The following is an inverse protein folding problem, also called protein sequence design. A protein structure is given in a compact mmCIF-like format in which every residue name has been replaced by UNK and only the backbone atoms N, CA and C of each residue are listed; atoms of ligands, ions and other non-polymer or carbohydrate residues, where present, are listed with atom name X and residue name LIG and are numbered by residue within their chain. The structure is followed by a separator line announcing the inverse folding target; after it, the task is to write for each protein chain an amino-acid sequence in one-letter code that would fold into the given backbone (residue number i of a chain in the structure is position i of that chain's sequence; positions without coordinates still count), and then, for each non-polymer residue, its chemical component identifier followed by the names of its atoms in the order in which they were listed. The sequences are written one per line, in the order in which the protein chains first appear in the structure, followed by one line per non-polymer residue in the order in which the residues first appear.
data_IF_728751724885
#
_entry.id   IF_728751724885
#
_cell.length_a   1.000
_cell.length_b   1.000
_cell.length_c   1.000
_cell.angle_alpha   90.00
_cell.angle_beta   90.00
_cell.angle_gamma   90.00
#
_symmetry.space_group_name_H-M   'P 1'
#
loop_
_entity.id
_entity.type
_entity.pdbx_description
1 polymer ?
#
# COMPACT_ATOMS: atom_id res chain seq x y z
N UNK A 1 -23.16 -3.13 -6.58
CA UNK A 1 -22.09 -3.18 -7.42
C UNK A 1 -21.62 -4.63 -8.60
N UNK A 2 -21.72 -5.30 -7.44
CA UNK A 2 -20.75 -6.52 -7.85
C UNK A 2 -21.75 -7.49 -7.53
N UNK A 3 -22.18 -7.81 -6.56
CA UNK A 3 -23.20 -8.99 -5.92
C UNK A 3 -23.97 -9.69 -6.99
N UNK A 4 -24.43 -8.86 -8.20
CA UNK A 4 -25.48 -9.26 -8.91
C UNK A 4 -25.10 -10.11 -10.31
N UNK A 5 -23.53 -9.83 -10.40
CA UNK A 5 -22.49 -10.04 -11.27
C UNK A 5 -21.70 -11.37 -10.89
N UNK A 6 -20.82 -11.71 -9.49
CA UNK A 6 -20.20 -12.09 -9.08
C UNK A 6 -20.36 -12.98 -7.36
N UNK A 7 -19.47 -13.84 -7.34
CA UNK A 7 -19.50 -13.72 -5.68
C UNK A 7 -19.01 -13.15 -5.27
N UNK A 8 -19.42 -12.38 -3.84
CA UNK A 8 -19.04 -11.48 -2.89
C UNK A 8 -18.94 -12.19 -1.55
N UNK A 9 -17.79 -12.13 -0.95
CA UNK A 9 -17.09 -12.24 0.53
C UNK A 9 -16.87 -12.07 1.66
N UNK A 10 -17.96 -10.73 1.71
CA UNK A 10 -18.17 -9.47 2.65
C UNK A 10 -17.48 -9.85 3.99
N UNK A 11 -17.65 -11.13 4.34
CA UNK A 11 -17.05 -11.32 5.80
C UNK A 11 -15.74 -11.62 5.43
N UNK A 12 -14.49 -11.96 4.65
CA UNK A 12 -13.51 -11.57 4.59
C UNK A 12 -12.68 -10.83 4.61
N UNK A 13 -13.26 -9.50 4.62
CA UNK A 13 -12.53 -8.16 3.98
C UNK A 13 -12.04 -7.91 5.71
N UNK A 14 -12.27 -7.72 6.61
CA UNK A 14 -11.81 -7.76 7.65
C UNK A 14 -10.41 -8.43 7.58
N UNK A 15 -10.85 -9.83 7.80
CA UNK A 15 -9.20 -10.81 7.68
C UNK A 15 -8.49 -10.51 6.59
N UNK A 16 -8.69 -9.82 5.21
CA UNK A 16 -7.91 -9.44 4.19
C UNK A 16 -7.43 -8.40 4.60
N UNK A 17 -8.10 -7.04 4.91
CA UNK A 17 -7.27 -5.87 5.46
C UNK A 17 -6.39 -6.23 6.58
N UNK A 18 -6.33 -7.02 7.74
CA UNK A 18 -5.52 -7.01 8.34
C UNK A 18 -4.41 -7.63 7.86
N UNK A 19 -4.57 -8.70 7.16
CA UNK A 19 -3.47 -9.05 6.25
C UNK A 19 -2.46 -8.33 5.47
N UNK A 20 -3.04 -7.42 5.16
CA UNK A 20 -2.76 -6.46 4.65
C UNK A 20 -1.48 -5.50 5.56
N UNK A 21 -1.99 -5.33 6.24
CA UNK A 21 -1.79 -4.33 7.52
C UNK A 21 0.23 -5.11 7.92
N UNK A 22 -0.50 -6.57 8.29
CA UNK A 22 0.50 -7.75 8.46
C UNK A 22 1.81 -7.40 7.36
N UNK A 23 1.53 -7.63 5.89
CA UNK A 23 2.25 -7.10 4.90
C UNK A 23 3.17 -5.78 4.71
N UNK A 24 2.21 -5.19 5.32
CA UNK A 24 3.04 -3.36 5.64
C UNK A 24 3.95 -3.18 6.70
N UNK A 25 3.66 -3.94 8.00
CA UNK A 25 4.62 -4.17 8.60
C UNK A 25 5.90 -4.80 8.42
N UNK A 26 5.42 -6.25 7.43
CA UNK A 26 7.06 -6.65 7.32
C UNK A 26 7.90 -6.06 6.37
N UNK A 27 7.33 -4.92 5.31
CA UNK A 27 8.06 -4.31 4.57
C UNK A 27 8.58 -2.86 4.91
N UNK A 28 7.96 -2.55 6.43
CA UNK A 28 8.30 -1.17 6.67
C UNK A 28 9.60 -1.65 7.62
N UNK A 29 10.08 -2.69 7.58
CA UNK A 29 11.19 -3.08 8.66
C UNK A 29 12.21 -3.44 7.43
N UNK A 30 12.04 -3.58 6.28
CA UNK A 30 12.66 -3.78 5.31
C UNK A 30 13.26 -2.27 4.64
N UNK A 31 11.91 -1.21 4.86
CA UNK A 31 12.04 -0.11 3.99
C UNK A 31 12.90 0.92 4.96
N UNK A 32 13.31 0.52 6.43
CA UNK A 32 13.85 1.26 6.98
C UNK A 32 15.73 1.29 6.49
N UNK A 33 16.46 0.44 5.83
CA UNK A 33 17.36 0.56 5.19
C UNK A 33 17.69 0.41 3.05
N UNK A 34 16.02 0.69 2.99
CA UNK A 34 15.98 0.58 1.62
C UNK A 34 15.29 2.26 1.09
N UNK A 35 15.73 2.65 -0.02
CA UNK A 35 15.25 3.64 -0.59
C UNK A 35 13.61 3.06 -0.54
N UNK A 36 13.40 2.35 -1.82
CA UNK A 36 12.53 1.56 -2.50
C UNK A 36 12.28 0.05 -1.94
N UNK A 37 11.30 -0.21 -2.55
CA UNK A 37 10.90 -1.80 -2.49
C UNK A 37 11.59 -2.81 -2.81
N UNK A 38 12.09 -2.67 -3.85
CA UNK A 38 13.37 -3.28 -4.46
C UNK A 38 14.49 -2.78 -4.09
N UNK A 39 14.92 -2.02 -3.33
CA UNK A 39 16.12 -1.45 -2.49
C UNK A 39 16.71 -0.05 -3.11
N UNK A 40 17.49 0.19 -3.86
CA UNK A 40 17.88 1.56 -4.38
C UNK A 40 17.39 2.13 -5.68
N UNK A 41 16.52 1.26 -6.44
CA UNK A 41 16.35 1.61 -7.59
C UNK A 41 14.33 1.64 -7.70
N UNK A 42 14.07 2.58 -8.21
CA UNK A 42 12.18 2.67 -8.23
C UNK A 42 12.40 1.80 -9.10
N UNK A 43 11.11 0.81 -8.99
CA UNK A 43 10.91 0.09 -10.06
C UNK A 43 8.50 -0.01 -10.54
N UNK A 44 8.40 -0.68 -11.03
CA UNK A 44 7.22 -1.44 -11.08
C UNK A 44 6.24 -1.93 -9.76
N UNK A 45 7.11 -2.45 -8.50
CA UNK A 45 6.73 -2.67 -7.16
C UNK A 45 6.61 -1.72 -6.55
N UNK A 46 7.33 -0.31 -6.59
CA UNK A 46 6.87 0.80 -6.00
C UNK A 46 5.51 1.71 -6.60
N UNK A 47 5.52 1.78 -8.03
CA UNK A 47 4.45 1.75 -9.03
C UNK A 47 3.01 1.33 -8.03
N UNK A 48 3.23 -0.14 -8.32
CA UNK A 48 1.86 -0.87 -7.94
C UNK A 48 1.69 -0.85 -6.24
N UNK A 49 2.13 -0.71 -5.66
CA UNK A 49 2.11 -0.41 -4.07
C UNK A 49 1.73 0.94 -3.73
N UNK A 50 2.18 2.27 -4.67
CA UNK A 50 1.70 3.39 -4.25
C UNK A 50 0.30 3.52 -4.60
N UNK A 51 -0.07 3.01 -5.84
CA UNK A 51 -1.48 2.99 -6.03
C UNK A 51 -2.42 1.91 -5.41
N UNK A 52 -1.96 0.85 -4.75
CA UNK A 52 -2.53 -0.36 -3.90
C UNK A 52 -2.95 0.94 -2.67
N UNK A 53 -2.32 1.39 -1.97
CA UNK A 53 -2.34 2.19 -0.67
C UNK A 53 -3.16 3.27 -0.99
N UNK A 54 -2.75 4.32 -1.94
CA UNK A 54 -3.86 5.40 -2.15
C UNK A 54 -5.23 5.05 -2.53
N UNK A 55 -4.93 4.31 -3.38
CA UNK A 55 -6.50 3.88 -3.53
C UNK A 55 -7.40 2.92 -1.77
N UNK A 56 -6.98 2.34 -1.20
CA UNK A 56 -7.14 1.47 0.06
C UNK A 56 -7.28 2.59 1.22
N UNK A 57 -6.57 3.79 0.67
CA UNK A 57 -6.97 4.51 1.58
C UNK A 57 -8.52 5.63 1.71
N UNK A 58 -8.74 5.60 0.20
CA UNK A 58 -9.58 6.28 -0.36
C UNK A 58 -10.79 5.47 -0.20
N UNK A 59 -10.96 3.83 0.40
CA UNK A 59 -11.96 2.85 0.83
C UNK A 59 -11.86 2.39 1.61
N UNK A 60 -11.01 3.25 3.36
CA UNK A 60 -11.37 3.02 4.27
C UNK A 60 -10.31 1.90 4.93
N UNK A 61 -9.90 1.79 4.36
CA UNK A 61 -8.29 0.74 4.60
C UNK A 61 -7.13 2.16 4.97
N UNK A 62 -6.84 3.01 5.92
CA UNK A 62 -6.01 4.21 6.19
C UNK A 62 -4.54 3.45 6.25
N UNK A 63 -3.30 4.04 6.11
CA UNK A 63 -2.30 3.84 5.95
C UNK A 63 -1.90 3.99 7.76
N UNK A 64 -0.87 3.16 8.26
CA UNK A 64 -0.90 2.58 9.72
C UNK A 64 0.45 3.82 9.96
N UNK A 65 -0.13 4.67 11.14
CA UNK A 65 1.00 5.91 10.95
C UNK A 65 2.17 5.35 11.68
N UNK A 66 2.29 4.49 12.85
CA UNK A 66 3.05 3.57 13.20
C UNK A 66 4.37 3.16 12.35
N UNK A 67 3.77 3.19 11.01
CA UNK A 67 5.06 2.41 9.65
C UNK A 67 5.99 3.43 8.92
N UNK A 68 6.43 3.92 10.14
CA UNK A 68 7.15 5.51 9.57
C UNK A 68 7.75 5.13 8.14
N UNK A 69 8.82 3.79 8.15
CA UNK A 69 9.45 3.74 6.84
C UNK A 69 8.54 3.92 5.72
N UNK A 70 7.31 3.10 5.54
CA UNK A 70 6.59 2.97 4.76
C UNK A 70 5.59 4.58 4.43
N UNK A 71 5.55 5.26 5.77
CA UNK A 71 4.57 6.49 5.47
C UNK A 71 5.86 7.37 4.66
N UNK A 72 7.06 7.46 5.06
CA UNK A 72 8.25 7.98 4.30
C UNK A 72 8.24 7.27 2.60
N UNK A 73 8.80 6.51 2.85
CA UNK A 73 8.16 6.04 1.10
C UNK A 73 7.07 6.36 0.17
N UNK A 74 5.66 6.30 1.27
CA UNK A 74 4.29 6.69 0.59
C UNK A 74 4.53 7.98 -0.27
N UNK A 75 4.91 9.27 1.21
CA UNK A 75 4.96 10.13 0.87
C UNK A 75 6.19 10.87 -0.10
N UNK A 76 7.10 10.64 -0.87
CA UNK A 76 8.36 10.57 -1.43
C UNK A 76 8.02 9.92 -2.88
N UNK A 77 7.10 8.38 -2.89
CA UNK A 77 6.65 8.05 -4.01
C UNK A 77 5.25 9.59 -4.67
N UNK A 78 4.86 9.42 -3.79
CA UNK A 78 3.44 10.81 -3.86
C UNK A 78 3.97 12.07 -4.53
N UNK A 79 4.95 12.39 -3.79
CA UNK A 79 5.69 13.15 -4.11
C UNK A 79 6.14 13.52 -6.08
N UNK A 80 6.40 12.37 -6.57
CA UNK A 80 7.15 12.61 -7.83
C UNK A 80 5.96 13.32 -8.94
N UNK A 81 6.54 13.47 -10.19
CA UNK A 81 5.55 14.46 -11.07
C UNK A 81 4.91 13.67 -11.50
N UNK A 82 4.97 12.54 -11.68
CA UNK A 82 4.62 11.27 -12.48
C UNK A 82 3.21 10.62 -11.43
N UNK A 83 3.29 11.03 -10.45
CA UNK A 83 2.41 10.00 -9.55
C UNK A 83 1.12 11.36 -9.47
N UNK A 84 1.41 12.77 -10.09
CA UNK A 84 0.72 13.92 -10.34
C UNK A 84 -0.48 14.05 -11.48
N UNK A 85 0.41 13.11 -12.59
CA UNK A 85 0.04 14.08 -14.12
C UNK A 85 -1.43 12.52 -14.25
#
# INVERSE_FOLDING_TARGET
MFQSRMRCLPEAAAGLKAKAQDGLAFLDAQLATRTFVAGETFTMADVLLFCFLAFGNAVGQPLNPELKHVGRWFAAVGARPSAKA
#
